data_IF_086936587869
#
_entry.id   IF_086936587869
#
_cell.length_a   1.000
_cell.length_b   1.000
_cell.length_c   1.000
_cell.angle_alpha   90.00
_cell.angle_beta   90.00
_cell.angle_gamma   90.00
#
_symmetry.space_group_name_H-M   'P 1'
#
loop_
_entity.id
_entity.type
_entity.pdbx_description
1 polymer ?
#
# COMPACT_ATOMS: atom_id res chain seq x y z
N UNK A 1 11.21 0.00 22.16
CA UNK A 1 9.75 -1.01 21.72
C UNK A 1 10.15 -1.12 20.05
N UNK A 2 10.36 -2.68 19.91
CA UNK A 2 10.32 -2.94 18.68
C UNK A 2 9.66 -2.65 17.49
N UNK A 3 8.95 -2.07 16.43
CA UNK A 3 8.24 -2.47 15.44
C UNK A 3 8.73 -3.56 14.93
N UNK A 4 8.00 -4.79 15.23
CA UNK A 4 7.69 -5.48 14.27
C UNK A 4 6.95 -5.64 13.30
N UNK A 5 6.98 -6.51 12.24
CA UNK A 5 6.11 -6.41 11.08
C UNK A 5 6.05 -5.39 10.00
N UNK A 6 7.22 -5.46 9.36
CA UNK A 6 7.58 -5.39 7.96
C UNK A 6 7.31 -6.91 7.10
N UNK A 7 6.02 -7.57 7.93
CA UNK A 7 5.52 -8.95 7.23
C UNK A 7 5.52 -8.96 5.97
N UNK A 8 6.14 -10.01 4.99
CA UNK A 8 6.17 -10.40 3.56
C UNK A 8 4.95 -10.67 3.37
N UNK A 9 4.19 -9.87 2.16
CA UNK A 9 3.17 -10.24 1.68
C UNK A 9 2.54 -11.08 1.64
N UNK A 10 2.89 -12.58 1.29
CA UNK A 10 3.04 -13.98 1.50
C UNK A 10 2.27 -14.03 3.27
N UNK A 11 2.79 -14.12 3.90
CA UNK A 11 2.96 -14.01 5.39
C UNK A 11 1.10 -13.08 6.03
N UNK A 12 1.17 -11.88 5.25
CA UNK A 12 -0.08 -11.14 5.41
C UNK A 12 -1.35 -11.67 5.09
N UNK A 13 -1.83 -12.61 4.11
CA UNK A 13 -2.50 -13.08 3.51
C UNK A 13 -3.20 -14.70 4.14
N UNK A 14 -2.25 -15.05 5.10
CA UNK A 14 -2.70 -16.03 5.40
C UNK A 14 -2.92 -16.16 7.13
N UNK A 15 -2.89 -14.82 7.26
CA UNK A 15 -2.96 -14.28 9.14
C UNK A 15 -4.29 -13.39 8.98
N UNK A 16 -4.87 -13.33 7.72
CA UNK A 16 -5.63 -11.92 7.89
C UNK A 16 -7.21 -12.13 8.92
N UNK A 17 -7.47 -13.59 9.09
CA UNK A 17 -8.08 -13.86 10.10
C UNK A 17 -7.67 -13.29 11.43
N UNK A 18 -6.37 -13.77 12.03
CA UNK A 18 -5.64 -13.67 13.13
C UNK A 18 -5.83 -12.34 13.32
N UNK A 19 -5.48 -11.47 12.33
CA UNK A 19 -5.39 -10.16 12.47
C UNK A 19 -7.10 -8.97 12.61
N UNK A 20 -7.72 -9.94 12.04
CA UNK A 20 -9.08 -9.13 11.54
C UNK A 20 -10.44 -10.35 11.74
N UNK A 21 -10.38 -10.40 13.04
CA UNK A 21 -11.45 -11.58 13.65
C UNK A 21 -13.01 -11.12 13.37
N UNK A 22 -13.03 -9.79 13.06
CA UNK A 22 -14.38 -8.72 13.22
C UNK A 22 -14.24 -8.49 11.69
N UNK A 23 -13.63 -8.93 10.77
CA UNK A 23 -13.58 -8.18 9.26
C UNK A 23 -12.82 -6.74 9.17
N UNK A 24 -13.29 -6.12 7.94
CA UNK A 24 -12.37 -5.75 7.93
C UNK A 24 -13.22 -4.17 7.65
N UNK A 25 -13.13 -2.86 7.99
CA UNK A 25 -13.64 -2.11 7.66
C UNK A 25 -12.87 -0.66 6.09
N UNK A 26 -12.06 -0.90 6.25
CA UNK A 26 -11.18 -0.02 5.85
C UNK A 26 -9.89 -0.55 5.06
N UNK A 27 -10.13 -0.62 4.01
CA UNK A 27 -8.62 -0.85 3.07
C UNK A 27 -7.80 -0.02 2.36
N UNK A 28 -6.67 0.02 2.46
CA UNK A 28 -6.02 0.87 1.21
C UNK A 28 -5.25 0.08 0.69
N UNK A 29 -5.50 0.13 -0.69
CA UNK A 29 -4.98 -0.88 -1.63
C UNK A 29 -3.52 -0.38 -2.30
N UNK A 30 -2.86 -0.77 -2.17
CA UNK A 30 -1.06 -0.47 -3.06
C UNK A 30 -1.03 -1.72 -4.02
N UNK A 31 -1.52 -2.87 -3.65
CA UNK A 31 -0.87 -4.16 -4.23
C UNK A 31 -1.50 -4.50 -4.83
N UNK A 32 -3.01 -4.72 -5.06
CA UNK A 32 -3.78 -5.47 -5.78
C UNK A 32 -3.85 -7.07 -5.90
N UNK A 33 -4.22 -7.69 -7.04
CA UNK A 33 -3.80 -9.15 -7.24
C UNK A 33 -4.39 -10.00 -5.73
N UNK A 34 -4.16 -11.44 -5.64
CA UNK A 34 -4.76 -12.06 -4.05
C UNK A 34 -5.07 -11.33 -3.43
N UNK A 35 -4.21 -10.15 -2.77
CA UNK A 35 -4.23 -9.81 -1.23
C UNK A 35 -5.53 -8.69 -1.62
N UNK A 36 -5.85 -8.05 -2.74
CA UNK A 36 -6.81 -7.68 -2.59
C UNK A 36 -8.28 -8.67 -2.68
N UNK A 37 -8.27 -9.85 -3.27
CA UNK A 37 -9.28 -10.37 -3.53
C UNK A 37 -9.77 -11.38 -2.03
N UNK A 38 -8.47 -11.69 -1.27
CA UNK A 38 -8.45 -12.22 -0.03
C UNK A 38 -8.96 -11.23 1.33
N UNK A 39 -8.59 -9.78 0.98
CA UNK A 39 -9.35 -8.94 1.78
C UNK A 39 -10.69 -8.31 1.92
N UNK A 40 -11.24 -8.76 0.53
CA UNK A 40 -12.50 -8.56 0.02
C UNK A 40 -13.48 -9.29 0.26
N UNK A 41 -13.10 -11.08 0.43
CA UNK A 41 -13.17 -12.16 1.03
C UNK A 41 -13.96 -11.55 2.85
N UNK A 42 -13.03 -10.91 3.27
CA UNK A 42 -13.51 -10.69 4.96
C UNK A 42 -13.78 -9.09 5.18
N UNK A 43 -14.21 -8.18 4.12
CA UNK A 43 -14.99 -7.23 4.49
C UNK A 43 -16.25 -7.15 5.00
N UNK A 44 -16.59 -5.73 6.21
CA UNK A 44 -17.70 -5.43 6.96
C UNK A 44 -18.66 -5.22 6.05
N UNK A 45 -19.65 -4.82 6.25
CA UNK A 45 -20.79 -3.89 5.43
C UNK A 45 -20.28 -2.47 5.51
N UNK A 46 -20.48 -1.94 4.75
CA UNK A 46 -20.11 -0.24 4.23
C UNK A 46 -18.85 -0.62 4.45
N UNK A 47 -18.22 -1.44 4.09
CA UNK A 47 -16.33 -1.23 4.26
C UNK A 47 -16.04 -0.05 3.02
N UNK A 48 -15.01 0.08 3.25
CA UNK A 48 -14.25 1.70 2.39
C UNK A 48 -12.78 0.63 1.72
N UNK A 49 -12.78 0.90 0.44
CA UNK A 49 -11.10 0.45 0.23
C UNK A 49 -11.05 1.31 -1.11
N UNK A 50 -9.70 1.83 -0.83
CA UNK A 50 -9.15 2.65 -1.43
C UNK A 50 -7.71 1.79 -2.37
N UNK A 51 -7.83 2.48 -4.27
CA UNK A 51 -7.38 1.96 -4.84
C UNK A 51 -6.46 2.71 -5.13
N UNK A 52 -5.08 2.99 -4.36
CA UNK A 52 -4.07 3.77 -4.67
C UNK A 52 -2.94 2.78 -5.54
N UNK A 53 -2.92 1.77 -5.78
CA UNK A 53 -1.87 0.93 -7.05
C UNK A 53 -2.09 -0.15 -7.15
N UNK A 54 -1.39 -1.02 -7.95
CA UNK A 54 -1.71 -2.53 -8.16
C UNK A 54 0.00 -3.05 -8.02
N UNK A 55 1.03 -2.70 -7.38
CA UNK A 55 2.22 -3.32 -7.46
C UNK A 55 2.74 -5.25 -7.81
N UNK A 56 1.64 -5.65 -7.38
CA UNK A 56 1.96 -7.35 -8.38
C UNK A 56 1.83 -7.32 -8.73
N UNK A 57 0.92 -6.40 -9.74
CA UNK A 57 0.76 -6.59 -11.71
C UNK A 57 1.25 -5.49 -12.42
N UNK A 58 2.34 -4.64 -12.13
CA UNK A 58 2.89 -4.05 -12.92
C UNK A 58 4.06 -4.47 -13.53
N UNK A 59 4.77 -5.43 -13.38
CA UNK A 59 5.38 -6.49 -14.54
C UNK A 59 5.32 -7.27 -14.88
N UNK A 60 3.81 -8.15 -15.35
CA UNK A 60 2.81 -9.10 -15.87
C UNK A 60 1.97 -8.92 -17.02
N UNK A 61 1.96 -9.45 -17.75
CA UNK A 61 0.60 -9.58 -18.84
C UNK A 61 -0.84 -9.37 -18.04
N UNK A 62 -1.23 -8.66 -18.88
CA UNK A 62 -3.13 -8.83 -18.64
C UNK A 62 -3.79 -10.22 -18.47
N UNK A 63 -2.77 -11.20 -19.01
CA UNK A 63 -3.13 -12.72 -19.18
C UNK A 63 -3.08 -13.84 -17.60
N UNK A 64 -1.84 -13.06 -16.82
CA UNK A 64 -1.62 -13.29 -15.77
C UNK A 64 -2.13 -12.28 -14.72
N UNK A 65 -3.20 -11.54 -14.68
CA UNK A 65 -3.42 -10.90 -13.56
C UNK A 65 -4.34 -12.34 -12.89
N UNK A 66 -4.52 -11.30 -11.17
CA UNK A 66 -5.05 -12.22 -10.52
C UNK A 66 -6.75 -12.17 -10.74
N UNK A 67 -7.31 -13.24 -11.08
CA UNK A 67 -8.70 -13.09 -11.12
C UNK A 67 -9.78 -13.36 -9.66
N UNK A 68 -10.39 -11.78 -10.03
CA UNK A 68 -10.91 -11.39 -8.22
C UNK A 68 -11.86 -12.45 -7.92
N UNK A 69 -12.22 -13.11 -7.24
CA UNK A 69 -13.18 -14.13 -6.96
C UNK A 69 -14.24 -13.77 -5.94
N UNK A 70 -14.10 -12.40 -5.18
CA UNK A 70 -14.38 -12.04 -4.02
C UNK A 70 -15.32 -10.90 -4.86
N UNK A 71 -15.26 -10.02 -5.63
CA UNK A 71 -15.70 -8.85 -6.14
C UNK A 71 -16.87 -8.95 -5.78
N UNK A 72 -17.83 -9.73 -5.72
CA UNK A 72 -19.40 -9.82 -5.89
C UNK A 72 -19.94 -8.97 -4.49
N UNK A 73 -18.86 -9.38 -3.33
CA UNK A 73 -18.60 -9.27 -1.70
C UNK A 73 -18.88 -7.31 -2.01
N UNK A 74 -18.76 -6.58 -3.23
CA UNK A 74 -18.91 -4.67 -3.00
C UNK A 74 -20.29 -5.04 -2.95
N UNK A 75 -21.00 -5.41 -3.81
CA UNK A 75 -22.45 -5.16 -3.39
C UNK A 75 -23.18 -6.01 -2.40
N UNK A 76 -22.58 -7.01 -1.91
CA UNK A 76 -23.28 -8.41 -0.82
C UNK A 76 -23.03 -7.27 0.28
N UNK A 77 -22.00 -6.39 0.47
CA UNK A 77 -21.73 -5.45 1.85
C UNK A 77 -22.29 -4.41 1.49
N UNK A 78 -22.51 -3.80 0.64
CA UNK A 78 -22.88 -2.42 0.71
C UNK A 78 -21.48 -1.17 0.48
N UNK A 79 -20.59 -1.90 -0.02
CA UNK A 79 -19.14 -1.76 0.18
C UNK A 79 -18.79 -0.18 -0.78
N UNK A 80 -17.55 0.19 -0.44
CA UNK A 80 -17.19 1.22 -1.52
C UNK A 80 -16.17 1.04 -1.62
N UNK A 81 -15.26 0.99 -2.99
CA UNK A 81 -14.46 0.82 -3.85
C UNK A 81 -14.13 1.92 -4.53
N UNK A 82 -13.15 2.57 -4.50
CA UNK A 82 -12.78 4.05 -5.30
C UNK A 82 -11.43 4.19 -5.28
N UNK A 83 -10.75 4.75 -6.58
CA UNK A 83 -9.38 4.49 -7.29
C UNK A 83 -9.32 6.25 -6.63
N UNK A 84 -8.13 6.57 -6.78
CA UNK A 84 -7.99 7.94 -6.53
C UNK A 84 -6.68 8.35 -7.54
N UNK A 85 -6.14 9.59 -7.60
CA UNK A 85 -5.22 9.85 -8.40
C UNK A 85 -4.36 11.06 -7.31
N UNK A 86 -3.10 11.31 -7.41
CA UNK A 86 -2.67 12.14 -6.15
C UNK A 86 -2.81 13.79 -6.52
N UNK A 87 -2.75 13.47 -7.99
CA UNK A 87 -2.90 15.10 -8.09
C UNK A 87 -4.09 15.88 -8.43
N UNK A 88 -4.76 15.42 -8.82
CA UNK A 88 -6.61 15.38 -8.39
C UNK A 88 -6.44 16.16 -7.26
N UNK A 89 -5.96 16.11 -5.68
CA UNK A 89 -5.52 16.78 -4.96
C UNK A 89 -4.59 17.78 -4.54
N UNK A 90 -3.93 18.39 -5.74
CA UNK A 90 -2.89 19.33 -5.42
C UNK A 90 -3.43 20.71 -4.90
N UNK A 91 -4.57 20.56 -4.97
CA UNK A 91 -4.55 22.14 -3.96
C UNK A 91 -4.84 22.05 -2.86
N UNK A 92 -4.70 20.38 -2.27
CA UNK A 92 -4.66 20.13 -0.47
C UNK A 92 -3.49 20.08 -0.23
N UNK A 93 -2.42 20.34 -1.18
CA UNK A 93 -1.00 19.79 -0.77
C UNK A 93 -0.81 21.10 0.42
N UNK A 94 -0.67 22.59 0.48
CA UNK A 94 0.04 22.96 1.16
C UNK A 94 -0.78 22.97 3.10
N UNK A 95 -2.26 22.75 2.77
CA UNK A 95 -3.11 22.34 3.95
C UNK A 95 -1.85 21.41 4.49
N UNK A 96 -2.25 20.11 3.92
CA UNK A 96 -1.43 18.87 4.43
C UNK A 96 0.30 18.82 4.49
N UNK A 97 1.16 19.73 4.17
CA UNK A 97 1.99 19.96 4.56
C UNK A 97 2.47 21.12 5.56
N UNK A 98 1.43 21.82 6.15
CA UNK A 98 1.21 22.65 7.35
C UNK A 98 1.30 21.52 8.42
N UNK A 99 -0.50 20.23 8.14
CA UNK A 99 -0.33 19.35 9.12
C UNK A 99 0.50 18.44 9.64
N UNK A 100 1.46 18.19 8.25
CA UNK A 100 2.19 16.90 8.70
C UNK A 100 3.58 17.33 9.10
N UNK A 101 4.46 18.74 8.50
CA UNK A 101 5.85 18.95 8.57
C UNK A 101 6.13 19.01 9.93
N UNK A 102 5.12 19.63 11.45
CA UNK A 102 5.17 19.43 12.51
C UNK A 102 5.18 18.11 12.85
N UNK A 103 4.35 17.21 12.77
CA UNK A 103 4.86 15.64 13.13
C UNK A 103 5.86 15.01 13.00
N UNK A 104 5.97 15.62 12.20
CA UNK A 104 7.86 14.95 11.69
C UNK A 104 8.65 15.67 12.53
N UNK A 105 8.72 17.61 12.13
CA UNK A 105 9.46 17.66 13.31
C UNK A 105 9.90 17.59 14.95
N UNK A 106 8.47 17.33 15.75
CA UNK A 106 8.01 16.51 16.46
C UNK A 106 8.01 15.05 16.71
N UNK A 107 8.83 14.51 16.04
CA UNK A 107 8.55 13.00 15.87
C UNK A 107 7.52 11.73 16.42
N UNK A 108 6.64 12.54 16.22
CA UNK A 108 5.34 12.46 16.29
C UNK A 108 4.56 11.22 14.87
N UNK A 109 5.55 11.81 13.86
CA UNK A 109 5.44 11.09 12.39
C UNK A 109 6.99 10.77 11.62
N UNK A 110 7.04 9.70 12.28
CA UNK A 110 9.15 9.09 11.22
C UNK A 110 8.93 8.55 9.97
N UNK A 111 9.46 9.54 8.85
CA UNK A 111 9.70 8.35 8.08
C UNK A 111 10.52 7.88 7.81
N UNK A 112 10.46 6.06 7.22
CA UNK A 112 11.10 5.10 7.24
C UNK A 112 12.36 5.54 5.38
N UNK A 113 13.24 5.97 5.81
CA UNK A 113 14.36 6.56 4.11
C UNK A 113 14.88 5.04 4.22
N UNK A 114 15.25 4.77 2.73
CA UNK A 114 16.28 3.51 2.16
C UNK A 114 16.97 4.44 1.38
N UNK A 115 18.35 5.09 1.89
CA UNK A 115 18.94 5.98 0.53
C UNK A 115 20.21 5.31 0.73
N UNK A 116 20.29 5.57 -1.06
CA UNK A 116 21.28 4.69 -2.03
C UNK A 116 22.61 6.14 -1.78
N UNK A 117 23.67 5.81 -2.50
CA UNK A 117 24.76 6.88 -2.43
C UNK A 117 24.77 6.99 -4.30
N UNK A 118 25.26 7.99 -5.17
CA UNK A 118 25.83 8.31 -6.36
C UNK A 118 24.72 7.50 -7.43
N UNK A 119 24.34 8.72 -8.17
CA UNK A 119 23.67 8.74 -9.47
C UNK A 119 23.19 7.18 -10.44
N UNK A 120 24.83 6.37 -9.68
CA UNK A 120 24.77 5.11 -10.35
C UNK A 120 24.11 3.78 -9.33
N UNK A 121 23.41 3.89 -8.07
CA UNK A 121 22.68 2.95 -7.59
C UNK A 121 21.34 3.13 -8.08
N UNK A 122 20.99 4.37 -9.27
CA UNK A 122 19.53 4.62 -9.56
C UNK A 122 18.93 3.05 -10.02
N UNK A 123 19.64 2.62 -11.11
CA UNK A 123 18.73 0.93 -11.28
C UNK A 123 18.77 -0.26 -10.53
N UNK A 124 19.38 -0.25 -9.78
CA UNK A 124 19.61 -0.94 -8.83
C UNK A 124 18.38 -0.63 -7.51
N UNK A 125 18.66 0.44 -6.96
CA UNK A 125 17.29 1.32 -6.58
C UNK A 125 15.65 0.65 -7.00
N UNK A 126 15.46 1.03 -8.39
CA UNK A 126 14.34 0.74 -8.92
C UNK A 126 13.97 -0.60 -9.11
N UNK A 127 15.24 -1.82 -9.20
CA UNK A 127 14.77 -2.70 -9.16
C UNK A 127 14.81 -3.64 -7.34
N UNK A 128 15.28 -2.55 -6.61
CA UNK A 128 15.06 -3.30 -5.17
C UNK A 128 13.46 -3.09 -4.95
N UNK A 129 12.76 -1.93 -5.75
CA UNK A 129 11.34 -1.83 -5.03
C UNK A 129 10.54 -2.55 -5.58
N UNK A 130 10.61 -3.39 -6.90
CA UNK A 130 9.81 -4.55 -7.42
C UNK A 130 10.01 -5.81 -6.80
N UNK A 131 11.28 -6.12 -6.37
CA UNK A 131 11.99 -7.70 -5.53
C UNK A 131 11.26 -7.11 -3.96
N UNK A 132 10.86 -5.92 -3.46
CA UNK A 132 10.43 -5.66 -2.13
C UNK A 132 11.82 -6.16 -1.21
N UNK A 133 12.73 -6.26 -1.68
CA UNK A 133 13.84 -6.22 -0.06
C UNK A 133 14.37 -5.24 0.58
N UNK A 134 13.33 -4.27 0.56
CA UNK A 134 14.01 -3.07 1.50
C UNK A 134 12.74 -2.07 2.03
N UNK A 135 12.96 -1.82 2.77
CA UNK A 135 11.60 -1.39 3.23
C UNK A 135 11.99 0.29 3.85
N UNK A 136 10.57 0.86 3.35
CA UNK A 136 10.60 2.62 3.34
C UNK A 136 10.76 2.92 1.89
N UNK A 137 10.65 4.61 2.03
CA UNK A 137 10.76 5.33 0.75
C UNK A 137 12.30 5.12 0.11
N UNK A 138 12.40 4.17 -0.77
CA UNK A 138 13.78 4.42 -1.51
C UNK A 138 13.90 5.78 -2.20
N UNK A 139 15.60 6.17 -2.01
CA UNK A 139 15.81 7.20 -2.12
C UNK A 139 17.45 7.31 -3.16
N UNK A 140 17.36 7.75 -3.39
CA UNK A 140 18.99 8.13 -4.09
C UNK A 140 19.71 9.42 -4.04
N UNK A 141 20.75 9.58 -2.97
CA UNK A 141 21.53 10.74 -3.25
C UNK A 141 22.51 10.94 -4.07
N UNK A 142 22.20 11.94 -5.11
CA UNK A 142 23.07 12.41 -5.98
C UNK A 142 24.63 12.35 -6.21
N UNK A 143 24.57 13.66 -4.88
CA UNK A 143 26.00 14.32 -4.81
C UNK A 143 25.54 14.91 -2.97
#
# INVERSE_FOLDING_TARGET
MTMPLITRPKECVKNLDTYFPNGIDVFFDNVGGRLLDEVLGRINRRARIAICGRISEYLITPEEYHRPRNMYRIGLKDAKMQGFFVYDYQKEYPKYEEQLAPWIREDKLRPLEDIGQGIEEMPNALISLYKGTRGGTRMVRVA
#
